data_IF_857336366174
#
_entry.id   IF_857336366174
#
_cell.length_a   1.000
_cell.length_b   1.000
_cell.length_c   1.000
_cell.angle_alpha   90.00
_cell.angle_beta   90.00
_cell.angle_gamma   90.00
#
_symmetry.space_group_name_H-M   'P 1'
#
loop_
_entity.id
_entity.type
_entity.pdbx_description
1 polymer ?
#
# COMPACT_ATOMS: atom_id res chain seq x y z
N UNK A 1 3.17 -14.99 2.57
CA UNK A 1 4.54 -14.61 2.93
C UNK A 1 4.02 -15.35 4.66
N UNK A 2 5.48 -15.29 4.99
CA UNK A 2 5.54 -16.63 6.05
C UNK A 2 5.99 -15.89 7.52
N UNK A 3 5.91 -15.94 9.03
CA UNK A 3 6.19 -15.68 10.19
C UNK A 3 6.93 -16.33 10.62
N UNK A 4 8.48 -16.03 10.30
CA UNK A 4 9.56 -17.48 11.12
C UNK A 4 9.07 -16.71 12.83
N UNK A 5 9.81 -17.72 13.73
CA UNK A 5 10.08 -17.49 15.07
C UNK A 5 9.98 -16.46 16.03
N UNK A 6 11.21 -15.39 14.91
CA UNK A 6 11.94 -14.60 15.32
C UNK A 6 11.12 -13.40 14.73
N UNK A 7 9.71 -13.20 14.39
CA UNK A 7 9.18 -12.33 13.39
C UNK A 7 9.69 -11.69 12.27
N UNK A 8 10.65 -12.41 11.37
CA UNK A 8 10.63 -11.92 9.89
C UNK A 8 9.80 -12.41 9.24
N UNK A 9 9.39 -11.75 8.70
CA UNK A 9 8.57 -11.55 7.44
C UNK A 9 9.23 -11.86 6.19
N UNK A 10 8.88 -13.45 5.25
CA UNK A 10 9.40 -14.01 4.35
C UNK A 10 8.25 -14.47 3.42
N UNK A 11 9.07 -13.97 2.11
CA UNK A 11 7.98 -14.06 0.79
C UNK A 11 8.32 -15.12 0.51
N UNK A 12 6.77 -15.96 0.34
CA UNK A 12 6.87 -17.55 -0.12
C UNK A 12 5.43 -17.28 -1.44
N UNK A 13 5.58 -18.97 -1.73
CA UNK A 13 4.78 -18.78 -3.34
C UNK A 13 4.54 -18.47 -4.18
N UNK A 14 5.73 -18.79 -5.15
CA UNK A 14 6.30 -18.31 -6.64
C UNK A 14 5.43 -19.02 -7.66
N UNK A 15 4.63 -19.50 -7.51
CA UNK A 15 3.62 -20.17 -8.10
C UNK A 15 3.43 -19.41 -9.33
N UNK A 16 2.91 -18.22 -9.27
CA UNK A 16 3.11 -17.30 -10.49
C UNK A 16 3.75 -16.06 -10.64
N UNK A 17 4.81 -16.61 -10.07
CA UNK A 17 5.80 -15.30 -10.45
C UNK A 17 6.31 -15.61 -11.43
N UNK A 18 6.93 -13.98 -12.30
CA UNK A 18 7.20 -14.39 -13.86
C UNK A 18 8.66 -13.08 -13.85
N UNK A 19 9.29 -13.74 -14.54
CA UNK A 19 10.38 -12.80 -15.05
C UNK A 19 10.81 -12.13 -16.08
N UNK A 20 10.49 -10.82 -16.38
CA UNK A 20 10.18 -10.06 -17.23
C UNK A 20 11.41 -9.59 -18.00
N UNK A 21 11.43 -10.32 -19.40
CA UNK A 21 12.48 -10.01 -20.32
C UNK A 21 12.40 -8.77 -21.40
N UNK A 22 13.35 -8.06 -21.55
CA UNK A 22 12.91 -7.46 -22.43
C UNK A 22 13.16 -8.09 -23.73
N UNK A 23 11.93 -7.59 -24.77
CA UNK A 23 11.91 -8.46 -26.09
C UNK A 23 10.90 -9.47 -26.00
N UNK A 24 10.51 -10.15 -24.77
CA UNK A 24 9.66 -11.48 -24.26
C UNK A 24 7.69 -9.88 -23.84
N UNK A 25 6.54 -10.91 -24.53
CA UNK A 25 5.58 -10.77 -24.32
C UNK A 25 5.31 -10.84 -22.51
N UNK A 26 5.11 -9.45 -22.45
CA UNK A 26 4.59 -9.33 -21.00
C UNK A 26 3.31 -9.37 -20.54
N UNK A 27 2.37 -10.63 -21.49
CA UNK A 27 0.97 -10.54 -21.10
C UNK A 27 1.11 -12.14 -20.51
N UNK A 28 0.05 -12.23 -19.86
CA UNK A 28 -0.34 -13.46 -18.70
C UNK A 28 -2.02 -13.40 -19.17
N UNK A 29 -2.17 -15.12 -18.83
CA UNK A 29 -3.31 -15.41 -18.00
C UNK A 29 -3.58 -14.94 -16.68
N UNK A 30 -4.68 -14.57 -16.47
CA UNK A 30 -5.07 -14.11 -15.13
C UNK A 30 -5.15 -14.77 -13.75
N UNK A 31 -3.86 -13.98 -13.22
CA UNK A 31 -3.75 -15.12 -12.04
C UNK A 31 -3.08 -13.94 -10.90
N UNK A 32 -3.59 -14.13 -9.54
CA UNK A 32 -3.37 -13.84 -8.14
C UNK A 32 -5.06 -13.83 -7.93
N UNK A 33 -4.76 -13.30 -6.21
CA UNK A 33 -5.65 -13.06 -5.55
C UNK A 33 -6.56 -12.15 -5.47
N UNK A 34 -7.59 -12.53 -5.38
CA UNK A 34 -9.28 -11.43 -5.77
C UNK A 34 -8.60 -10.45 -4.92
N UNK A 35 -8.82 -8.85 -4.76
CA UNK A 35 -8.94 -8.14 -4.01
C UNK A 35 -7.26 -7.59 -4.01
N UNK A 36 -6.71 -7.99 -4.05
CA UNK A 36 -4.95 -7.84 -4.45
C UNK A 36 -4.38 -7.10 -5.86
N UNK A 37 -5.10 -7.70 -6.75
CA UNK A 37 -4.79 -7.59 -8.43
C UNK A 37 -4.65 -6.22 -8.52
N UNK A 38 -3.85 -5.59 -9.23
CA UNK A 38 -3.77 -4.35 -9.33
C UNK A 38 -4.62 -4.56 -10.40
N UNK A 39 -5.02 -3.12 -10.74
CA UNK A 39 -6.50 -3.12 -11.92
C UNK A 39 -6.44 -3.33 -13.29
N UNK A 40 -5.18 -2.29 -13.61
CA UNK A 40 -3.98 -2.42 -15.07
C UNK A 40 -3.99 -4.53 -15.36
N UNK A 41 -3.72 -5.12 -14.34
CA UNK A 41 -3.28 -6.14 -14.11
C UNK A 41 -4.76 -7.07 -14.82
N UNK A 42 -5.76 -6.66 -13.68
CA UNK A 42 -7.26 -7.35 -14.45
C UNK A 42 -7.73 -7.39 -15.27
N UNK A 43 -7.68 -5.75 -16.14
CA UNK A 43 -8.07 -5.49 -17.27
C UNK A 43 -7.22 -6.01 -18.82
N UNK A 44 -6.34 -5.26 -18.72
CA UNK A 44 -5.13 -5.23 -19.26
C UNK A 44 -4.37 -6.97 -19.45
N UNK A 45 -4.72 -7.77 -18.63
CA UNK A 45 -3.56 -9.02 -18.41
C UNK A 45 -1.83 -8.49 -18.81
N UNK A 46 -1.50 -7.47 -18.37
CA UNK A 46 -0.07 -6.86 -18.57
C UNK A 46 0.62 -6.83 -17.12
N UNK A 47 1.58 -7.73 -17.21
CA UNK A 47 2.64 -7.45 -15.74
C UNK A 47 3.51 -6.65 -15.87
N UNK A 48 3.44 -6.29 -14.76
CA UNK A 48 4.44 -5.43 -14.63
C UNK A 48 5.15 -5.44 -12.68
N UNK A 49 6.23 -4.97 -12.44
CA UNK A 49 6.69 -4.51 -11.30
C UNK A 49 5.47 -3.72 -10.37
N UNK A 50 4.96 -2.95 -11.49
CA UNK A 50 3.90 -2.05 -10.87
C UNK A 50 2.64 -2.51 -9.99
N UNK A 51 2.80 -3.98 -10.52
CA UNK A 51 1.47 -4.44 -9.94
C UNK A 51 1.59 -5.13 -9.02
N UNK A 52 2.81 -5.39 -7.92
CA UNK A 52 3.70 -6.09 -7.12
C UNK A 52 3.49 -5.06 -6.11
N UNK A 53 3.85 -3.71 -6.70
CA UNK A 53 3.67 -2.16 -5.32
C UNK A 53 2.14 -1.88 -5.15
N UNK A 54 1.67 -2.52 -6.17
CA UNK A 54 -0.45 -2.40 -5.63
C UNK A 54 -0.11 -3.33 -4.52
N UNK A 55 -0.41 -4.43 -5.21
CA UNK A 55 -0.72 -5.93 -3.91
C UNK A 55 0.16 -5.51 -2.62
N UNK A 56 1.44 -5.00 -2.81
CA UNK A 56 2.39 -4.54 -1.32
C UNK A 56 1.17 -3.58 -0.87
N UNK A 57 0.52 -2.43 -1.34
CA UNK A 57 0.05 -1.00 -1.00
C UNK A 57 -1.20 -1.76 -0.31
N UNK A 58 -1.92 -2.71 -0.80
CA UNK A 58 -3.45 -3.63 -0.22
C UNK A 58 -2.60 -4.15 1.20
N UNK A 59 -1.74 -4.98 1.07
CA UNK A 59 -0.92 -5.81 2.42
C UNK A 59 -0.83 -4.70 3.59
N UNK A 60 -0.37 -3.72 3.18
CA UNK A 60 0.36 -2.85 4.03
C UNK A 60 -0.96 -1.83 4.59
N UNK A 61 -1.79 -1.92 3.87
CA UNK A 61 -2.85 -1.05 4.32
C UNK A 61 -4.06 -1.56 5.17
N UNK A 62 -4.12 -2.85 4.92
CA UNK A 62 -4.50 -3.90 5.45
C UNK A 62 -4.09 -4.09 7.10
N UNK A 63 -3.08 -4.25 7.21
CA UNK A 63 -2.04 -3.84 8.12
C UNK A 63 -2.29 -2.50 8.95
N UNK A 64 -2.17 -1.53 8.61
CA UNK A 64 -2.75 -0.59 9.44
C UNK A 64 -4.22 -0.48 9.71
N UNK A 65 -5.03 -1.20 8.95
CA UNK A 65 -6.26 -0.95 9.31
C UNK A 65 -6.62 -2.50 10.31
N UNK A 66 -6.18 -2.88 10.03
CA UNK A 66 -6.10 -4.83 11.40
C UNK A 66 -7.26 -5.58 10.43
N UNK A 67 -7.55 -5.32 9.26
CA UNK A 67 -8.73 -5.88 8.70
C UNK A 67 -8.33 -5.69 7.07
N UNK A 68 -9.13 -6.69 6.48
CA UNK A 68 -9.06 -6.67 4.73
C UNK A 68 -10.10 -5.39 4.84
N UNK A 69 -9.54 -4.20 3.85
CA UNK A 69 -10.13 -2.59 3.78
C UNK A 69 -11.08 -2.57 2.59
N UNK A 70 -11.88 -3.34 2.46
CA UNK A 70 -12.96 -3.76 1.18
C UNK A 70 -13.60 -2.07 1.56
N UNK A 71 -14.27 -1.65 2.60
CA UNK A 71 -15.30 -0.57 2.39
C UNK A 71 -14.43 1.02 2.25
N UNK A 72 -13.08 0.45 2.58
CA UNK A 72 -12.34 1.67 2.33
C UNK A 72 -11.66 2.07 0.92
N UNK A 73 -11.73 0.82 0.70
CA UNK A 73 -11.07 0.71 -1.17
C UNK A 73 -12.09 1.30 -1.96
N UNK A 74 -13.70 0.60 -1.75
CA UNK A 74 -14.60 1.16 -2.50
C UNK A 74 -14.85 2.94 -2.25
N UNK A 75 -14.84 3.09 -0.86
CA UNK A 75 -14.85 4.82 -0.36
C UNK A 75 -13.88 5.69 -1.66
N UNK A 76 -12.54 5.03 -1.32
CA UNK A 76 -11.18 5.65 -2.28
C UNK A 76 -11.54 5.80 -3.91
N UNK A 77 -12.06 4.95 -4.29
CA UNK A 77 -13.08 5.18 -5.55
C UNK A 77 -13.68 5.84 -5.82
N UNK A 78 -14.98 5.79 -4.71
CA UNK A 78 -15.98 6.44 -4.96
C UNK A 78 -15.62 8.21 -4.81
N UNK A 79 -14.68 8.64 -4.74
CA UNK A 79 -13.96 10.00 -4.47
C UNK A 79 -14.65 10.48 -3.28
N UNK A 80 -15.58 9.32 -2.49
CA UNK A 80 -16.65 10.29 -1.17
C UNK A 80 -15.44 9.49 0.11
N UNK A 81 -15.76 10.69 0.88
CA UNK A 81 -15.32 10.92 1.94
C UNK A 81 -13.83 10.83 2.61
N UNK A 82 -13.92 11.79 3.93
CA UNK A 82 -12.77 12.60 4.39
C UNK A 82 -12.13 11.70 5.90
N UNK A 83 -12.16 10.23 5.91
CA UNK A 83 -12.33 9.75 7.13
C UNK A 83 -10.53 10.46 7.70
N UNK A 84 -11.06 10.57 8.59
CA UNK A 84 -9.28 11.03 9.47
C UNK A 84 -8.64 9.31 9.81
N UNK A 85 -7.44 9.45 9.43
CA UNK A 85 -6.87 8.40 9.38
C UNK A 85 -6.61 7.45 10.60
N UNK A 86 -7.13 8.82 11.95
CA UNK A 86 -6.81 7.89 13.01
C UNK A 86 -8.18 6.84 13.02
N UNK A 87 -9.30 6.76 12.84
CA UNK A 87 -10.67 6.39 12.61
C UNK A 87 -10.40 5.10 12.10
N UNK A 88 -9.76 4.53 10.75
CA UNK A 88 -9.18 3.41 10.30
C UNK A 88 -8.34 2.73 11.13
N UNK A 89 -7.21 3.14 11.58
CA UNK A 89 -6.19 2.56 12.32
C UNK A 89 -7.17 1.21 12.87
N UNK A 90 -6.33 0.24 13.07
CA UNK A 90 -6.66 -1.12 13.86
C UNK A 90 -6.68 -0.78 15.57
N UNK A 91 -7.71 -0.53 15.66
CA UNK A 91 -8.59 -0.14 17.01
C UNK A 91 -8.67 -1.36 18.52
N UNK A 92 -7.42 -2.57 17.75
CA UNK A 92 -6.95 -3.57 18.73
C UNK A 92 -5.62 -2.98 19.42
N UNK A 93 -4.98 -1.62 18.52
CA UNK A 93 -3.75 -0.90 19.30
C UNK A 93 -4.34 0.30 20.02
N UNK A 94 -3.08 0.20 20.96
CA UNK A 94 -2.83 1.73 21.78
C UNK A 94 -3.03 2.99 20.77
N UNK A 95 -3.40 3.84 21.01
CA UNK A 95 -3.49 5.32 19.62
C UNK A 95 -1.66 5.58 20.24
N UNK A 96 -1.15 6.41 19.01
CA UNK A 96 0.17 6.37 18.36
C UNK A 96 0.67 7.40 19.33
N UNK A 97 1.77 7.41 19.75
CA UNK A 97 2.68 8.51 20.48
C UNK A 97 2.82 9.34 19.37
N UNK A 98 2.95 11.08 19.75
CA UNK A 98 3.14 12.17 18.95
C UNK A 98 4.33 12.08 17.83
N UNK A 99 5.49 11.37 18.14
CA UNK A 99 6.92 10.71 17.64
C UNK A 99 6.46 9.71 16.45
N UNK A 100 5.76 8.78 16.95
CA UNK A 100 4.91 7.46 16.21
C UNK A 100 4.01 8.28 15.06
N UNK A 101 3.31 9.18 15.62
CA UNK A 101 2.04 10.10 14.62
C UNK A 101 2.54 10.18 13.19
N UNK A 102 4.18 10.96 12.93
CA UNK A 102 4.66 11.10 11.84
C UNK A 102 4.87 10.43 10.85
N UNK A 103 5.35 8.84 11.42
CA UNK A 103 6.09 8.25 10.75
C UNK A 103 4.86 7.30 10.22
N UNK A 104 3.31 7.16 11.42
CA UNK A 104 2.25 6.79 10.32
C UNK A 104 1.77 7.51 9.43
N UNK A 105 1.81 9.18 9.63
CA UNK A 105 1.47 9.41 8.72
C UNK A 105 2.28 9.37 7.12
N UNK A 106 3.57 9.46 7.14
CA UNK A 106 4.57 9.19 6.26
C UNK A 106 4.07 7.75 5.33
N UNK A 107 3.86 6.83 6.65
CA UNK A 107 3.69 5.20 5.90
C UNK A 107 2.19 5.23 5.16
N UNK A 108 1.20 5.96 5.64
CA UNK A 108 -0.08 5.79 5.14
C UNK A 108 0.15 6.53 3.84
N UNK A 109 0.56 7.97 3.64
CA UNK A 109 0.52 8.27 2.48
C UNK A 109 1.23 7.95 1.29
N UNK A 110 2.80 7.03 2.23
CA UNK A 110 3.05 5.68 0.85
C UNK A 110 2.96 4.82 0.33
N UNK A 111 1.68 3.99 1.21
CA UNK A 111 0.68 3.34 1.41
C UNK A 111 -0.16 3.69 -0.04
N UNK A 112 -1.04 4.67 0.24
CA UNK A 112 -1.73 5.53 -0.91
C UNK A 112 -1.53 5.59 -1.95
N UNK A 113 0.15 6.12 -1.99
CA UNK A 113 0.48 6.30 -3.44
C UNK A 113 0.73 4.91 -4.47
N UNK A 114 1.09 3.63 -3.23
CA UNK A 114 1.21 2.38 -3.99
C UNK A 114 -0.20 1.76 -4.21
N UNK A 115 -0.78 2.36 -4.10
CA UNK A 115 -2.59 1.25 -4.08
C UNK A 115 -2.66 2.37 -5.24
N UNK A 116 -2.66 3.54 -6.15
CA UNK A 116 -2.94 4.75 -6.86
C UNK A 116 -3.76 3.87 -8.23
N UNK A 117 -4.56 4.14 -8.85
CA UNK A 117 -5.18 3.29 -10.25
C UNK A 117 -3.86 3.52 -11.04
N UNK A 118 -3.55 4.16 -11.22
CA UNK A 118 -2.36 4.47 -12.59
C UNK A 118 -1.12 3.77 -11.73
N UNK A 119 -0.66 3.12 -13.21
CA UNK A 119 0.97 2.48 -12.57
C UNK A 119 1.60 3.39 -12.58
N UNK A 120 1.91 4.10 -13.18
CA UNK A 120 3.04 5.36 -13.50
C UNK A 120 3.00 6.55 -12.11
N UNK A 121 1.63 6.56 -12.02
CA UNK A 121 2.03 7.32 -10.48
C UNK A 121 2.19 6.31 -8.97
N UNK A 122 2.36 5.01 -9.21
CA UNK A 122 2.65 4.49 -8.07
C UNK A 122 4.62 4.63 -8.30
N UNK A 123 4.79 4.95 -6.81
CA UNK A 123 6.80 4.52 -6.51
C UNK A 123 7.16 3.32 -7.07
N UNK A 124 8.10 2.96 -7.23
CA UNK A 124 8.74 1.97 -7.50
C UNK A 124 9.37 1.06 -5.90
N UNK A 125 9.42 -0.50 -5.63
CA UNK A 125 9.21 -1.01 -4.28
C UNK A 125 10.87 -0.54 -3.84
N UNK A 126 12.17 -0.11 -4.59
CA UNK A 126 13.38 0.58 -3.93
C UNK A 126 12.76 1.96 -3.00
N UNK A 127 12.21 2.90 -4.00
CA UNK A 127 11.46 4.06 -3.80
C UNK A 127 11.27 3.38 -2.05
N UNK A 128 10.03 2.73 -2.01
CA UNK A 128 9.05 2.35 -1.04
C UNK A 128 9.96 1.88 0.30
N UNK A 129 11.18 1.03 0.13
CA UNK A 129 11.72 0.43 0.56
C UNK A 129 12.72 1.73 1.40
N UNK A 130 13.28 2.66 0.43
CA UNK A 130 14.29 3.61 1.12
C UNK A 130 13.42 4.79 2.06
N UNK A 131 12.20 4.90 1.80
CA UNK A 131 11.17 5.71 2.42
C UNK A 131 10.92 4.93 3.51
N UNK A 132 10.86 4.10 3.71
CA UNK A 132 10.27 2.94 4.96
C UNK A 132 11.97 3.37 5.84
N UNK A 133 12.96 2.50 5.34
CA UNK A 133 14.07 2.57 5.90
C UNK A 133 15.00 3.90 6.78
N UNK A 134 14.33 5.18 6.05
CA UNK A 134 14.84 6.64 6.23
C UNK A 134 13.83 7.45 6.36
N UNK A 135 13.09 7.03 7.08
CA UNK A 135 12.10 8.69 7.05
C UNK A 135 12.11 9.93 7.24
N UNK A 136 12.43 10.48 6.21
CA UNK A 136 12.70 11.91 6.24
C UNK A 136 11.71 12.54 6.80
N UNK A 137 11.93 13.11 8.38
CA UNK A 137 10.91 14.44 8.90
C UNK A 137 10.30 14.85 8.11
N UNK A 138 8.88 14.78 7.62
CA UNK A 138 7.85 15.80 7.68
C UNK A 138 7.84 17.56 8.56
N UNK A 139 8.39 17.93 7.81
CA UNK A 139 9.15 19.30 9.18
C UNK A 139 7.42 20.14 9.15
N UNK A 140 6.82 20.16 8.94
CA UNK A 140 5.50 20.31 8.91
C UNK A 140 4.31 19.64 10.38
N UNK A 141 4.38 20.35 11.12
CA UNK A 141 4.00 19.72 12.65
C UNK A 141 2.10 19.12 12.49
N UNK A 142 1.47 18.82 11.60
CA UNK A 142 -0.03 18.15 11.06
C UNK A 142 -0.25 17.42 12.48
N UNK A 143 -0.70 17.20 13.35
CA UNK A 143 -1.73 16.34 14.13
C UNK A 143 -2.39 15.07 13.37
N UNK A 144 -1.82 14.38 13.64
CA UNK A 144 -2.36 12.61 12.92
C UNK A 144 -3.54 12.60 13.31
N UNK A 145 -4.36 13.17 14.16
CA UNK A 145 -5.85 13.03 14.99
C UNK A 145 -6.72 14.15 13.88
N UNK A 146 -5.95 14.83 13.04
CA UNK A 146 -6.56 15.35 12.00
C UNK A 146 -6.41 15.32 10.91
N UNK A 147 -5.43 14.41 10.48
CA UNK A 147 -5.46 14.52 8.86
C UNK A 147 -6.00 13.46 8.58
N UNK A 148 -6.67 13.70 7.29
CA UNK A 148 -7.92 12.22 6.78
C UNK A 148 -6.95 12.05 5.80
N UNK A 149 -7.43 10.82 4.73
CA UNK A 149 -7.24 9.85 3.78
C UNK A 149 -6.65 10.92 2.65
N UNK A 150 -8.29 11.97 2.76
CA UNK A 150 -7.70 12.92 1.26
C UNK A 150 -6.58 13.65 1.67
N UNK A 151 -6.65 14.49 2.60
CA UNK A 151 -5.35 14.69 2.56
C UNK A 151 -3.72 14.47 2.27
N UNK A 152 -3.63 12.85 2.66
CA UNK A 152 -2.64 11.82 2.13
C UNK A 152 -2.73 12.05 0.79
N UNK A 153 -4.08 11.84 0.07
CA UNK A 153 -3.96 11.67 -1.15
C UNK A 153 -3.16 13.09 -1.93
N UNK A 154 -3.01 13.62 -1.25
CA UNK A 154 -2.84 15.19 -2.29
C UNK A 154 -1.12 15.08 -1.96
N UNK A 155 -0.81 14.68 -1.04
CA UNK A 155 0.84 15.04 0.20
C UNK A 155 1.88 13.75 -1.19
#
# INVERSE_FOLDING_TARGET
MELSTDLESKISDFGTARLLQDGESNWTAPAGSYGYIAPELAFTMKVTEKCDVYSFGIVALEILVGKYPNELLLSLESGGFDQHLVDVLDKRLAPPASLSGQLLILVATLILKCIRENPLSRPTMNQVSQALLSPAGCSDYVPFSKITLLDLLHM
#
